data_IF_494749839292
#
_entry.id   IF_494749839292
#
_cell.length_a   1.000
_cell.length_b   1.000
_cell.length_c   1.000
_cell.angle_alpha   90.00
_cell.angle_beta   90.00
_cell.angle_gamma   90.00
#
_symmetry.space_group_name_H-M   'P 1'
#
loop_
_entity.id
_entity.type
_entity.pdbx_description
1 polymer ?
#
# COMPACT_ATOMS: atom_id res chain seq x y z
N UNK A 1 39.84 -8.20 -17.94
CA UNK A 1 40.59 -7.00 -17.18
C UNK A 1 40.35 -6.99 -15.89
N UNK A 2 41.47 -6.76 -15.30
CA UNK A 2 40.88 -5.78 -13.77
C UNK A 2 39.44 -5.29 -12.94
N UNK A 3 39.25 -5.98 -11.89
CA UNK A 3 39.54 -5.77 -10.62
C UNK A 3 38.71 -4.16 -10.12
N UNK A 4 38.15 -4.25 -9.13
CA UNK A 4 37.76 -4.82 -8.09
C UNK A 4 36.69 -4.49 -7.78
N UNK A 5 36.05 -5.80 -6.76
CA UNK A 5 35.01 -6.09 -5.64
C UNK A 5 35.42 -7.55 -4.69
N UNK A 6 35.95 -7.46 -3.41
CA UNK A 6 36.01 -8.34 -2.86
C UNK A 6 35.76 -7.81 -1.20
N UNK A 7 34.87 -8.67 -0.68
CA UNK A 7 34.77 -9.14 0.55
C UNK A 7 35.62 -9.21 1.45
N UNK A 8 35.72 -8.83 2.88
CA UNK A 8 34.22 -9.11 3.32
C UNK A 8 34.83 -7.73 5.22
N UNK A 9 33.97 -7.87 6.62
CA UNK A 9 34.19 -6.95 7.43
C UNK A 9 35.41 -7.65 8.29
N UNK A 10 36.44 -7.12 9.31
CA UNK A 10 36.51 -7.90 10.74
C UNK A 10 36.54 -6.61 11.78
N UNK A 11 36.92 -7.57 12.66
CA UNK A 11 36.08 -6.97 14.17
C UNK A 11 37.60 -6.63 15.06
N UNK A 12 37.82 -5.57 15.85
CA UNK A 12 38.67 -5.36 17.32
C UNK A 12 39.59 -6.11 17.54
N UNK A 13 40.42 -5.37 18.44
CA UNK A 13 41.74 -5.70 19.40
C UNK A 13 42.88 -6.05 18.68
N UNK A 14 44.07 -6.00 19.52
CA UNK A 14 44.76 -4.90 20.54
C UNK A 14 46.29 -5.20 20.91
N UNK A 15 47.17 -4.38 21.08
CA UNK A 15 48.16 -4.76 21.76
C UNK A 15 49.06 -3.86 21.65
N UNK A 16 49.92 -2.72 22.52
CA UNK A 16 51.09 -3.25 23.32
C UNK A 16 52.65 -2.53 22.98
N UNK A 17 53.07 -1.41 23.50
CA UNK A 17 54.00 -1.04 24.33
C UNK A 17 55.58 -1.61 23.93
N UNK A 18 56.05 -0.78 23.87
CA UNK A 18 57.36 0.16 25.18
C UNK A 18 58.73 0.87 24.50
N UNK A 19 59.44 1.50 24.80
CA UNK A 19 59.29 2.66 25.84
C UNK A 19 60.21 3.79 25.65
N UNK A 20 60.30 5.02 26.28
CA UNK A 20 61.65 5.74 26.23
C UNK A 20 62.09 7.07 25.84
N UNK A 21 61.77 8.63 26.25
CA UNK A 21 62.25 8.50 27.97
C UNK A 21 62.59 10.12 28.23
N UNK A 22 62.33 10.39 29.43
CA UNK A 22 62.43 11.78 30.06
C UNK A 22 62.64 13.43 29.06
N UNK A 23 62.27 14.34 29.84
CA UNK A 23 61.52 14.74 31.56
C UNK A 23 60.73 15.61 30.99
N UNK A 24 60.25 17.22 32.07
CA UNK A 24 60.46 17.08 33.50
C UNK A 24 59.65 18.27 34.15
N UNK A 25 58.77 17.91 35.37
CA UNK A 25 58.44 18.85 35.66
C UNK A 25 57.38 19.71 35.29
N UNK A 26 56.63 20.32 36.20
CA UNK A 26 56.02 20.47 37.68
C UNK A 26 54.58 20.21 37.67
N UNK A 27 53.65 20.09 38.86
CA UNK A 27 52.21 19.72 38.96
C UNK A 27 51.54 19.75 40.14
N UNK A 28 50.44 20.09 40.41
CA UNK A 28 49.14 20.05 41.57
C UNK A 28 47.90 20.30 40.94
N UNK A 29 46.85 19.98 41.36
CA UNK A 29 46.77 18.61 42.63
C UNK A 29 45.26 17.92 41.77
N UNK A 30 44.77 16.87 42.58
CA UNK A 30 43.63 16.10 41.58
C UNK A 30 42.05 16.57 42.32
N UNK A 31 41.29 16.23 41.20
CA UNK A 31 40.12 16.23 41.23
C UNK A 31 39.17 16.27 42.04
N UNK A 32 38.18 16.75 42.78
CA UNK A 32 36.64 17.24 43.29
C UNK A 32 35.32 16.23 41.81
N UNK A 33 35.04 14.66 42.30
CA UNK A 33 34.41 14.27 41.29
C UNK A 33 32.62 15.09 41.74
N UNK A 34 33.09 15.94 40.30
CA UNK A 34 31.63 16.65 39.99
C UNK A 34 30.37 15.86 39.23
N UNK A 35 29.50 14.97 39.18
CA UNK A 35 28.54 14.02 38.54
C UNK A 35 28.04 15.51 37.59
N UNK A 36 28.92 15.38 36.06
CA UNK A 36 28.08 16.26 35.24
C UNK A 36 26.96 15.83 34.39
N UNK A 37 26.29 16.42 35.63
CA UNK A 37 24.60 16.78 34.91
C UNK A 37 25.30 17.29 33.47
N UNK A 38 24.61 16.82 32.62
CA UNK A 38 24.46 17.38 31.13
C UNK A 38 23.23 18.26 31.32
N UNK A 39 23.80 19.53 30.80
CA UNK A 39 23.25 20.95 30.76
C UNK A 39 22.16 20.81 29.62
N UNK A 40 21.08 19.86 29.96
CA UNK A 40 19.84 19.62 28.46
C UNK A 40 19.55 20.81 28.85
N UNK A 41 20.19 22.36 27.72
CA UNK A 41 19.61 23.78 27.75
C UNK A 41 18.65 23.49 26.71
N UNK A 42 17.11 23.91 27.30
CA UNK A 42 15.62 23.81 26.74
C UNK A 42 16.35 24.72 25.28
N UNK A 43 16.57 24.37 24.45
CA UNK A 43 15.91 24.85 23.13
C UNK A 43 15.10 25.57 22.89
N UNK A 44 15.13 26.74 22.49
CA UNK A 44 13.58 27.27 22.57
C UNK A 44 12.77 27.16 21.34
N UNK A 45 13.57 26.89 20.66
CA UNK A 45 13.11 26.25 19.17
C UNK A 45 13.92 25.21 18.57
N UNK A 46 13.79 24.12 18.58
CA UNK A 46 13.97 22.01 17.88
C UNK A 46 13.03 22.14 16.62
N UNK A 47 13.55 21.53 15.49
CA UNK A 47 13.11 20.93 14.68
C UNK A 47 13.53 19.60 14.22
N UNK A 48 12.50 19.11 14.83
CA UNK A 48 12.23 17.85 14.89
C UNK A 48 11.12 16.94 13.66
N UNK A 49 12.17 17.27 12.44
CA UNK A 49 11.47 16.93 11.08
C UNK A 49 11.17 15.12 10.87
N UNK A 50 12.22 13.70 11.41
CA UNK A 50 12.69 12.89 11.81
C UNK A 50 11.02 12.18 12.38
N UNK A 51 10.94 13.04 13.35
CA UNK A 51 9.62 12.40 14.59
C UNK A 51 8.33 12.61 13.50
N UNK A 52 8.48 13.62 12.50
CA UNK A 52 6.81 13.79 11.94
C UNK A 52 7.06 13.44 10.69
N UNK A 53 8.14 13.09 10.15
CA UNK A 53 8.10 13.12 8.81
C UNK A 53 6.90 12.19 8.38
N UNK A 54 6.86 11.19 7.91
CA UNK A 54 5.75 10.27 7.42
C UNK A 54 3.85 10.87 7.30
N UNK A 55 3.57 11.33 8.91
CA UNK A 55 2.00 12.73 8.61
C UNK A 55 2.30 13.55 8.18
N UNK A 56 3.35 14.03 8.16
CA UNK A 56 3.78 14.99 7.35
C UNK A 56 3.73 14.81 5.85
N UNK A 57 4.41 14.09 5.44
CA UNK A 57 4.81 13.81 3.68
C UNK A 57 3.06 13.24 3.60
N UNK A 58 2.51 12.58 3.85
CA UNK A 58 0.84 12.10 3.92
C UNK A 58 -0.07 13.27 3.63
N UNK A 59 -0.02 14.19 4.58
CA UNK A 59 -0.47 15.55 4.69
C UNK A 59 -0.25 16.52 3.67
N UNK A 60 0.75 16.41 2.93
CA UNK A 60 1.30 17.11 2.07
C UNK A 60 1.06 16.61 0.58
N UNK A 61 0.82 15.55 0.38
CA UNK A 61 0.03 14.79 -0.61
C UNK A 61 -0.98 14.97 -1.01
N UNK A 62 -1.86 14.46 0.45
CA UNK A 62 -3.27 14.45 0.39
C UNK A 62 -3.57 16.17 -0.02
N UNK A 63 -2.47 17.22 0.72
CA UNK A 63 -3.35 18.94 0.40
C UNK A 63 -2.93 19.17 -1.31
N UNK A 64 -1.69 18.22 -1.93
CA UNK A 64 -1.21 18.45 -3.06
C UNK A 64 -2.30 18.15 -4.07
N UNK A 65 -2.43 16.83 -4.29
CA UNK A 65 -3.38 16.42 -4.87
C UNK A 65 -5.25 16.76 -4.69
N UNK A 66 -5.52 17.41 -3.53
CA UNK A 66 -6.57 18.14 -3.38
C UNK A 66 -6.56 19.50 -4.35
N UNK A 67 -5.48 20.44 -4.31
CA UNK A 67 -5.03 21.70 -4.81
C UNK A 67 -4.88 21.21 -6.63
N UNK A 68 -4.85 20.34 -6.89
CA UNK A 68 -4.34 19.95 -8.36
C UNK A 68 -6.21 19.35 -8.93
N UNK A 69 -6.93 18.72 -8.07
CA UNK A 69 -8.16 18.58 -8.03
C UNK A 69 -9.07 20.09 -8.05
N UNK A 70 -9.33 21.06 -7.75
CA UNK A 70 -9.35 22.07 -7.73
C UNK A 70 -9.23 22.64 -8.59
N UNK A 71 -7.56 22.78 -8.91
CA UNK A 71 -7.12 23.37 -10.33
C UNK A 71 -7.44 22.52 -11.47
N UNK A 72 -7.95 21.60 -11.71
CA UNK A 72 -8.39 20.98 -12.97
C UNK A 72 -10.05 21.24 -13.22
N UNK A 73 -10.94 21.44 -11.85
CA UNK A 73 -12.14 21.76 -12.45
C UNK A 73 -11.69 23.16 -12.59
N UNK A 74 -11.16 24.39 -12.25
CA UNK A 74 -11.11 25.48 -12.30
C UNK A 74 -10.93 25.52 -13.94
N UNK A 75 -10.40 24.80 -14.65
CA UNK A 75 -10.15 24.82 -15.71
C UNK A 75 -11.30 23.40 -17.01
N UNK A 76 -12.26 24.37 -16.80
CA UNK A 76 -13.31 22.77 -17.38
C UNK A 76 -12.99 22.31 -18.84
N UNK A 77 -12.18 22.70 -19.90
CA UNK A 77 -11.31 21.87 -20.91
C UNK A 77 -10.38 20.75 -20.30
N UNK A 78 -9.73 20.82 -19.57
CA UNK A 78 -9.31 19.91 -19.27
C UNK A 78 -9.90 18.26 -18.92
N UNK A 79 -10.29 18.15 -17.65
CA UNK A 79 -11.28 17.04 -17.44
C UNK A 79 -12.54 16.37 -18.43
N UNK A 80 -12.34 17.45 -19.50
CA UNK A 80 -13.40 16.88 -20.84
C UNK A 80 -12.55 16.35 -21.82
N UNK A 81 -11.48 16.44 -21.76
CA UNK A 81 -10.36 15.43 -22.57
C UNK A 81 -9.53 14.55 -22.55
N UNK A 82 -9.20 14.62 -20.69
CA UNK A 82 -8.55 13.93 -20.03
C UNK A 82 -9.21 13.35 -18.90
N UNK A 83 -9.05 12.17 -18.27
CA UNK A 83 -9.51 11.53 -17.10
C UNK A 83 -8.72 12.61 -15.80
N UNK A 84 -9.32 12.74 -14.90
CA UNK A 84 -8.62 13.43 -13.65
C UNK A 84 -8.11 12.17 -13.26
N UNK A 85 -7.48 10.72 -13.07
CA UNK A 85 -6.35 10.01 -12.61
C UNK A 85 -5.65 10.24 -13.49
N UNK A 86 -5.32 10.38 -14.95
CA UNK A 86 -4.35 10.27 -15.86
C UNK A 86 -3.89 11.91 -15.57
N UNK A 87 -4.98 13.25 -15.09
CA UNK A 87 -3.63 13.80 -15.02
C UNK A 87 -3.29 14.15 -13.72
N UNK A 88 -3.13 13.79 -12.30
CA UNK A 88 -3.22 13.03 -11.34
C UNK A 88 -1.55 12.60 -11.28
N UNK A 89 -1.52 11.49 -12.20
CA UNK A 89 -0.40 10.77 -13.47
C UNK A 89 0.69 11.43 -13.46
N UNK A 90 0.06 12.19 -14.32
CA UNK A 90 1.01 13.45 -14.66
C UNK A 90 1.77 14.21 -13.68
N UNK A 91 0.55 14.79 -12.96
CA UNK A 91 1.29 15.98 -11.69
C UNK A 91 2.43 14.85 -10.71
N UNK A 92 2.29 13.51 -10.64
CA UNK A 92 2.80 12.89 -9.72
C UNK A 92 3.94 12.56 -10.87
N UNK A 93 4.04 12.11 -11.72
CA UNK A 93 5.41 11.79 -12.63
C UNK A 93 6.21 13.09 -12.74
N UNK A 94 5.79 14.27 -12.85
CA UNK A 94 6.69 15.98 -12.97
C UNK A 94 7.43 15.82 -11.71
N UNK A 95 6.54 15.76 -10.13
CA UNK A 95 7.34 15.92 -9.18
C UNK A 95 8.26 14.91 -8.67
N UNK A 96 7.72 13.48 -9.61
CA UNK A 96 8.87 12.56 -8.88
C UNK A 96 10.29 12.75 -9.67
N UNK A 97 9.95 13.24 -11.02
CA UNK A 97 10.98 13.92 -12.32
C UNK A 97 11.86 14.83 -11.36
N UNK A 98 11.55 15.88 -10.60
CA UNK A 98 11.94 16.86 -9.63
C UNK A 98 12.95 16.42 -8.76
N UNK A 99 12.03 15.63 -7.83
CA UNK A 99 12.59 14.85 -6.48
C UNK A 99 13.92 13.77 -7.10
N UNK A 100 13.92 13.28 -8.13
CA UNK A 100 15.00 12.81 -8.99
C UNK A 100 16.12 13.47 -9.58
N UNK A 101 15.58 14.59 -9.77
CA UNK A 101 16.76 15.77 -10.65
C UNK A 101 16.93 16.32 -9.65
N UNK A 102 16.81 16.29 -7.94
CA UNK A 102 17.65 17.06 -6.83
C UNK A 102 17.89 16.40 -6.17
N UNK A 103 18.60 15.31 -6.85
CA UNK A 103 19.30 14.29 -6.25
C UNK A 103 19.00 13.69 -4.95
N UNK A 104 17.58 13.75 -4.56
CA UNK A 104 16.63 13.67 -3.03
C UNK A 104 16.02 12.26 -2.74
N UNK A 105 16.62 11.55 -1.75
CA UNK A 105 15.87 10.12 -0.93
C UNK A 105 14.62 10.27 -1.65
N UNK A 106 13.94 9.24 -1.88
CA UNK A 106 12.73 9.34 -2.20
C UNK A 106 11.53 8.82 -1.22
N UNK A 107 10.70 9.98 -0.80
CA UNK A 107 10.32 10.06 0.25
C UNK A 107 9.37 8.80 0.89
N UNK A 108 9.80 8.39 2.48
CA UNK A 108 9.36 7.29 2.95
C UNK A 108 7.80 6.99 3.38
N UNK A 109 7.10 8.18 3.17
CA UNK A 109 5.72 7.76 2.44
C UNK A 109 5.35 6.89 1.03
N UNK A 110 6.28 6.74 0.39
CA UNK A 110 6.14 5.71 -1.04
C UNK A 110 6.53 4.48 -0.36
N UNK A 111 6.90 3.86 0.69
CA UNK A 111 6.58 2.50 1.15
C UNK A 111 5.30 1.93 1.11
N UNK A 112 4.62 1.03 0.40
CA UNK A 112 3.47 0.01 -0.09
C UNK A 112 2.85 -0.33 1.56
N UNK A 113 3.51 -0.31 2.64
CA UNK A 113 2.72 -1.00 3.98
C UNK A 113 2.36 1.36 4.66
N UNK A 114 2.66 1.61 3.99
CA UNK A 114 2.20 3.35 4.45
C UNK A 114 1.31 3.20 3.62
N UNK A 115 0.82 3.01 2.28
CA UNK A 115 -0.33 2.79 1.65
C UNK A 115 -1.24 2.22 2.36
N UNK A 116 -1.12 1.05 2.05
CA UNK A 116 -1.90 -0.33 3.02
C UNK A 116 -1.89 0.09 3.83
N UNK A 117 -1.97 0.92 4.98
CA UNK A 117 -2.21 0.87 6.63
C UNK A 117 -3.05 1.83 6.82
N UNK A 118 -2.35 3.10 6.50
CA UNK A 118 -2.93 4.60 6.29
C UNK A 118 -3.96 5.26 5.52
N UNK A 119 -3.17 4.91 4.31
CA UNK A 119 -4.50 5.32 2.92
C UNK A 119 -5.57 4.55 2.39
N UNK A 120 -5.37 3.40 2.35
CA UNK A 120 -6.33 2.25 1.92
C UNK A 120 -7.25 1.97 2.56
N UNK A 121 -7.81 2.10 3.94
CA UNK A 121 -8.91 1.43 4.65
C UNK A 121 -9.97 2.11 4.65
N UNK A 122 -9.37 3.76 4.73
CA UNK A 122 -10.56 5.03 4.43
C UNK A 122 -11.04 4.64 3.33
N UNK A 123 -10.21 4.66 2.04
CA UNK A 123 -10.87 4.58 0.63
C UNK A 123 -11.54 3.23 0.53
N UNK A 124 -11.06 2.55 1.02
CA UNK A 124 -12.20 0.96 0.96
C UNK A 124 -13.73 1.13 1.53
N UNK A 125 -13.26 2.00 3.12
CA UNK A 125 -14.89 2.19 3.88
C UNK A 125 -15.80 3.23 3.00
N UNK A 126 -14.88 4.20 1.98
CA UNK A 126 -15.80 5.45 1.32
C UNK A 126 -16.56 4.26 0.33
N UNK A 127 -15.95 3.61 -0.77
CA UNK A 127 -16.27 2.83 -1.79
C UNK A 127 -17.18 1.47 -1.07
N UNK A 128 -17.41 1.21 0.14
CA UNK A 128 -18.37 0.15 0.91
C UNK A 128 -19.41 0.61 1.60
N UNK A 129 -19.45 1.99 1.79
CA UNK A 129 -19.80 2.84 2.90
C UNK A 129 -21.72 3.07 1.66
N UNK A 130 -20.94 3.84 0.71
CA UNK A 130 -21.88 4.08 -0.32
C UNK A 130 -22.10 3.74 -1.74
N UNK A 131 -22.01 2.14 -1.20
CA UNK A 131 -22.70 1.24 -2.05
C UNK A 131 -24.29 0.99 -2.10
N UNK A 132 -24.84 0.98 -3.01
CA UNK A 132 -26.27 0.47 -3.02
C UNK A 132 -26.69 -0.85 -2.86
N UNK A 133 -26.99 -0.98 -1.51
CA UNK A 133 -26.30 -2.70 -0.78
C UNK A 133 -27.52 -3.58 -1.32
N UNK A 134 -28.85 -2.98 -1.34
CA UNK A 134 -29.63 -4.23 -1.98
C UNK A 134 -29.51 -4.41 -3.51
N UNK A 135 -29.05 -3.62 -4.71
CA UNK A 135 -28.92 -3.95 -6.09
C UNK A 135 -27.65 -4.38 -6.17
N UNK A 136 -26.48 -4.05 -5.08
CA UNK A 136 -25.46 -5.11 -5.29
C UNK A 136 -26.03 -6.76 -4.65
N UNK A 137 -26.68 -6.65 -3.84
CA UNK A 137 -26.69 -8.30 -3.17
C UNK A 137 -28.29 -9.09 -4.08
N UNK A 138 -28.86 -8.08 -4.49
CA UNK A 138 -29.60 -8.98 -5.54
C UNK A 138 -28.75 -9.35 -7.11
N UNK A 139 -27.62 -9.03 -6.97
CA UNK A 139 -26.74 -9.50 -8.22
C UNK A 139 -25.93 -10.55 -8.05
N UNK A 140 -25.33 -10.19 -6.70
CA UNK A 140 -24.58 -10.59 -6.04
C UNK A 140 -23.81 -11.94 -6.70
N UNK A 141 -24.16 -12.83 -6.74
CA UNK A 141 -23.52 -13.97 -7.49
C UNK A 141 -23.24 -13.45 -9.13
N UNK A 142 -23.78 -13.02 -9.97
CA UNK A 142 -23.21 -12.24 -11.00
C UNK A 142 -21.57 -11.88 -11.18
N UNK A 143 -21.88 -10.62 -9.72
CA UNK A 143 -20.89 -9.58 -9.32
C UNK A 143 -19.40 -10.16 -8.83
N UNK A 144 -19.74 -12.04 -8.21
CA UNK A 144 -18.72 -12.71 -7.66
C UNK A 144 -18.14 -13.50 -8.82
N UNK A 145 -18.81 -13.76 -10.05
CA UNK A 145 -18.03 -14.46 -11.09
C UNK A 145 -17.40 -13.58 -11.85
N UNK A 146 -17.57 -12.37 -11.88
CA UNK A 146 -16.78 -11.68 -12.81
C UNK A 146 -15.90 -11.39 -12.17
N UNK A 147 -15.66 -10.70 -10.82
CA UNK A 147 -14.46 -10.31 -9.96
C UNK A 147 -14.14 -11.51 -9.50
N UNK A 148 -14.15 -12.64 -9.39
CA UNK A 148 -13.21 -13.83 -8.69
C UNK A 148 -12.82 -14.42 -10.50
N UNK A 149 -13.34 -14.93 -11.24
CA UNK A 149 -13.13 -15.81 -12.25
C UNK A 149 -12.74 -14.69 -13.24
N UNK A 150 -13.11 -13.67 -13.67
CA UNK A 150 -12.99 -13.01 -14.90
C UNK A 150 -11.04 -11.98 -14.63
N UNK A 151 -11.02 -11.82 -13.01
CA UNK A 151 -10.25 -11.45 -12.75
C UNK A 151 -8.36 -12.68 -12.55
N UNK A 152 -8.92 -14.02 -12.19
CA UNK A 152 -8.33 -14.95 -12.29
C UNK A 152 -7.80 -15.14 -13.14
N UNK A 153 -8.88 -15.00 -14.60
CA UNK A 153 -8.29 -15.05 -16.09
C UNK A 153 -7.52 -14.42 -16.61
N UNK A 154 -8.06 -12.97 -16.59
CA UNK A 154 -7.26 -12.04 -16.77
C UNK A 154 -5.45 -11.74 -16.07
N UNK A 155 -5.30 -11.54 -14.77
CA UNK A 155 -4.14 -12.00 -13.71
C UNK A 155 -3.58 -13.08 -14.72
N UNK A 156 -3.85 -14.48 -14.85
CA UNK A 156 -3.21 -15.11 -15.34
C UNK A 156 -2.82 -14.84 -17.23
N UNK A 157 -4.17 -14.66 -17.78
CA UNK A 157 -4.02 -14.02 -19.01
C UNK A 157 -2.84 -13.63 -19.98
N UNK A 158 -2.60 -12.50 -18.89
CA UNK A 158 -1.68 -11.17 -18.65
C UNK A 158 -0.18 -11.91 -18.54
N UNK A 159 -0.17 -12.67 -17.22
CA UNK A 159 1.32 -13.06 -16.96
C UNK A 159 1.62 -14.22 -18.09
N UNK A 160 0.90 -15.31 -18.60
CA UNK A 160 1.28 -16.29 -19.72
C UNK A 160 1.86 -15.39 -21.05
N UNK A 161 0.93 -14.42 -21.44
CA UNK A 161 0.80 -13.57 -22.85
C UNK A 161 2.64 -12.66 -22.25
N UNK A 162 3.14 -12.24 -21.34
CA UNK A 162 3.93 -11.74 -20.98
C UNK A 162 5.32 -12.57 -21.00
N UNK A 163 5.27 -13.84 -20.10
CA UNK A 163 6.28 -14.50 -20.23
C UNK A 163 6.54 -15.30 -21.61
N UNK A 164 5.09 -16.11 -22.81
CA UNK A 164 5.16 -15.90 -23.93
C UNK A 164 6.36 -14.96 -24.85
N UNK A 165 6.10 -13.48 -24.77
CA UNK A 165 6.73 -12.95 -25.03
C UNK A 165 8.26 -12.68 -24.61
N UNK A 166 8.64 -12.79 -23.54
CA UNK A 166 9.83 -13.21 -22.96
C UNK A 166 10.71 -13.97 -23.68
N UNK A 167 9.80 -15.38 -23.93
CA UNK A 167 10.38 -16.57 -24.34
C UNK A 167 10.76 -16.29 -25.96
N UNK A 168 10.48 -14.86 -26.38
CA UNK A 168 11.14 -14.79 -28.32
C UNK A 168 12.17 -13.98 -28.18
N UNK A 169 13.12 -15.07 -28.38
CA UNK A 169 14.60 -14.19 -28.95
C UNK A 169 15.01 -13.23 -29.01
N UNK A 170 14.34 -12.66 -29.60
CA UNK A 170 14.55 -11.25 -30.59
C UNK A 170 14.33 -9.44 -29.07
N UNK A 171 13.41 -10.17 -27.89
CA UNK A 171 13.59 -9.41 -27.15
C UNK A 171 14.71 -9.54 -26.14
N UNK A 172 15.76 -10.89 -26.09
CA UNK A 172 16.57 -10.72 -25.08
C UNK A 172 15.92 -10.94 -23.62
N UNK A 173 14.90 -10.84 -23.32
CA UNK A 173 14.10 -11.07 -21.91
C UNK A 173 13.67 -11.96 -21.22
N UNK A 174 15.20 -13.00 -21.14
CA UNK A 174 15.14 -14.74 -20.73
C UNK A 174 15.10 -14.60 -19.51
N UNK A 175 15.56 -13.62 -18.63
CA UNK A 175 15.88 -12.96 -17.09
C UNK A 175 14.50 -13.27 -16.24
N UNK A 176 13.20 -12.66 -17.10
CA UNK A 176 12.03 -12.66 -16.78
C UNK A 176 11.23 -13.75 -16.41
N UNK A 177 11.29 -14.62 -14.99
CA UNK A 177 10.56 -15.74 -14.63
C UNK A 177 9.19 -15.59 -15.10
N UNK A 178 8.04 -16.43 -15.25
CA UNK A 178 6.86 -17.25 -15.58
C UNK A 178 6.17 -16.37 -14.17
N UNK A 179 6.67 -16.54 -12.92
CA UNK A 179 6.21 -16.05 -11.88
C UNK A 179 6.63 -14.28 -11.33
N UNK A 180 7.06 -14.24 -11.49
CA UNK A 180 7.22 -12.74 -12.00
C UNK A 180 6.48 -11.96 -12.97
N UNK A 181 6.14 -12.58 -13.89
CA UNK A 181 5.18 -12.12 -15.15
C UNK A 181 3.66 -12.24 -14.47
N UNK A 182 3.55 -13.80 -13.81
CA UNK A 182 1.69 -13.54 -12.59
C UNK A 182 1.47 -12.46 -12.02
N UNK A 183 2.73 -12.25 -11.46
CA UNK A 183 3.48 -11.16 -9.88
C UNK A 183 2.67 -9.77 -10.55
N UNK A 184 3.18 -9.59 -11.64
CA UNK A 184 2.88 -8.43 -12.86
C UNK A 184 0.95 -8.32 -13.10
N UNK A 185 1.08 -9.45 -13.90
CA UNK A 185 -0.53 -9.90 -14.46
C UNK A 185 -1.66 -9.74 -13.08
N UNK A 186 -1.19 -10.04 -12.03
CA UNK A 186 -2.15 -9.70 -10.73
C UNK A 186 -2.11 -8.51 -10.50
N UNK A 187 -1.04 -7.25 -10.30
CA UNK A 187 -0.73 -6.28 -10.17
C UNK A 187 -1.69 -5.42 -11.30
N UNK A 188 -1.83 -5.65 -12.28
CA UNK A 188 -2.42 -4.82 -13.51
C UNK A 188 -3.62 -5.94 -14.16
N UNK A 189 -4.44 -6.15 -13.14
CA UNK A 189 -5.74 -7.13 -13.33
C UNK A 189 -6.92 -5.86 -11.99
N UNK A 190 -6.30 -5.45 -11.59
CA UNK A 190 -7.23 -4.39 -11.22
C UNK A 190 -7.80 -3.23 -12.24
N UNK A 191 -9.17 -3.05 -12.17
CA UNK A 191 -9.56 -2.47 -12.90
C UNK A 191 -10.71 -1.54 -12.91
N UNK A 192 -9.97 -0.32 -12.41
CA UNK A 192 -10.84 1.22 -12.01
C UNK A 192 -11.50 1.30 -13.04
N UNK A 193 -13.19 1.32 -12.44
CA UNK A 193 -14.21 1.70 -13.61
C UNK A 193 -14.63 3.47 -13.05
N UNK A 194 -13.92 3.76 -12.21
CA UNK A 194 -14.11 5.31 -11.95
C UNK A 194 -14.35 6.13 -13.70
N UNK A 195 -14.04 5.87 -14.72
CA UNK A 195 -13.81 6.64 -15.87
C UNK A 195 -15.33 6.38 -17.04
N UNK A 196 -15.29 4.89 -16.70
CA UNK A 196 -16.92 3.73 -17.37
C UNK A 196 -18.04 4.57 -16.58
N UNK A 197 -17.84 4.40 -15.52
CA UNK A 197 -19.25 5.27 -14.35
C UNK A 197 -19.10 6.40 -14.78
N UNK A 198 -18.78 7.15 -14.98
CA UNK A 198 -18.85 8.50 -15.21
C UNK A 198 -19.66 8.87 -16.82
N UNK A 199 -19.15 8.04 -17.47
CA UNK A 199 -19.86 7.86 -18.98
C UNK A 199 -21.28 7.48 -18.55
N UNK A 200 -21.68 6.42 -17.45
CA UNK A 200 -22.78 5.51 -17.38
C UNK A 200 -23.66 6.57 -17.15
N UNK A 201 -23.20 7.12 -15.64
CA UNK A 201 -24.10 8.45 -15.17
C UNK A 201 -24.72 9.40 -16.76
N UNK A 202 -23.58 10.11 -17.22
CA UNK A 202 -24.01 10.98 -18.57
C UNK A 202 -25.06 10.02 -18.90
N UNK A 203 -25.05 9.09 -19.98
CA UNK A 203 -25.74 8.27 -20.63
C UNK A 203 -27.32 7.84 -19.87
N UNK A 204 -27.38 8.38 -19.05
CA UNK A 204 -28.27 7.29 -17.72
C UNK A 204 -28.55 5.57 -18.10
N UNK A 205 -27.62 5.22 -18.06
CA UNK A 205 -28.03 4.06 -17.78
C UNK A 205 -28.48 2.65 -16.94
N UNK A 206 -28.82 1.73 -17.31
CA UNK A 206 -29.60 0.54 -16.00
C UNK A 206 -28.83 0.97 -15.53
N UNK A 207 -29.08 1.30 -13.62
CA UNK A 207 -28.30 1.36 -12.50
C UNK A 207 -28.25 -0.24 -12.34
N UNK A 208 -28.64 -1.68 -12.30
CA UNK A 208 -28.38 -3.06 -12.72
C UNK A 208 -26.67 -3.01 -13.24
N UNK A 209 -26.78 -2.15 -14.73
CA UNK A 209 -25.16 -2.62 -14.99
C UNK A 209 -23.97 -1.57 -14.68
N UNK A 210 -24.89 -0.78 -13.91
CA UNK A 210 -24.11 0.46 -13.01
C UNK A 210 -23.05 -0.44 -12.01
N UNK A 211 -24.24 -1.27 -11.44
CA UNK A 211 -23.95 -1.93 -10.12
C UNK A 211 -23.14 -3.56 -9.89
N UNK A 212 -23.04 -3.69 -11.38
CA UNK A 212 -22.48 -5.16 -11.85
C UNK A 212 -21.26 -4.50 -12.12
N UNK A 213 -20.45 -3.84 -12.71
CA UNK A 213 -19.38 -2.87 -12.85
C UNK A 213 -18.79 -2.51 -11.64
N UNK A 214 -19.62 -1.51 -10.92
CA UNK A 214 -18.70 -0.89 -9.57
C UNK A 214 -18.56 -2.15 -8.96
N UNK A 215 -19.68 -3.12 -8.58
CA UNK A 215 -19.58 -4.23 -7.86
C UNK A 215 -18.55 -4.99 -8.30
N UNK A 216 -18.06 -5.00 -9.19
CA UNK A 216 -16.75 -6.24 -10.13
C UNK A 216 -15.49 -5.65 -9.67
N UNK A 217 -15.67 -4.31 -10.26
CA UNK A 217 -14.08 -3.63 -9.82
C UNK A 217 -13.81 -3.54 -7.85
N UNK A 218 -14.87 -3.53 -7.34
CA UNK A 218 -14.45 -3.51 -6.05
C UNK A 218 -13.88 -4.62 -5.47
N UNK A 219 -14.67 -5.89 -5.95
CA UNK A 219 -14.14 -7.06 -5.63
C UNK A 219 -12.98 -7.44 -6.10
N UNK A 220 -12.84 -7.06 -7.50
CA UNK A 220 -11.39 -7.34 -8.24
C UNK A 220 -10.50 -6.90 -7.23
N UNK A 221 -10.26 -5.56 -6.83
CA UNK A 221 -9.49 -4.84 -6.16
C UNK A 221 -9.07 -5.54 -5.31
N UNK A 222 -9.96 -6.48 -4.28
CA UNK A 222 -9.87 -7.51 -3.34
C UNK A 222 -9.30 -8.70 -3.44
N UNK A 223 -9.49 -8.78 -4.78
CA UNK A 223 -8.79 -10.25 -5.07
C UNK A 223 -7.85 -10.33 -5.55
N UNK A 224 -7.08 -9.41 -6.32
CA UNK A 224 -5.68 -9.16 -6.34
C UNK A 224 -5.06 -8.47 -5.96
N UNK A 225 -5.36 -7.88 -5.19
CA UNK A 225 -4.05 -7.85 -3.65
C UNK A 225 -3.48 -9.32 -2.72
N UNK A 226 -4.85 -9.87 -2.70
CA UNK A 226 -4.76 -11.80 -2.13
C UNK A 226 -3.93 -12.22 -3.18
N UNK A 227 -3.99 -12.37 -4.36
CA UNK A 227 -3.37 -12.78 -5.90
C UNK A 227 -1.88 -12.06 -5.91
N UNK A 228 -1.65 -10.44 -5.86
CA UNK A 228 0.03 -10.55 -5.91
C UNK A 228 0.35 -10.87 -4.23
N UNK A 229 -0.30 -10.91 -3.29
CA UNK A 229 0.52 -11.46 -2.01
C UNK A 229 0.99 -13.12 -2.34
N UNK A 230 -0.28 -13.84 -2.72
CA UNK A 230 0.19 -15.00 -3.13
C UNK A 230 1.61 -15.23 -3.87
N UNK A 231 1.71 -14.40 -5.12
CA UNK A 231 2.58 -14.61 -6.00
C UNK A 231 3.75 -14.08 -5.53
N UNK A 232 4.20 -13.40 -4.41
CA UNK A 232 4.99 -12.19 -3.95
C UNK A 232 5.47 -13.26 -2.71
N UNK A 233 4.65 -13.76 -2.29
CA UNK A 233 4.67 -15.08 -1.37
C UNK A 233 5.88 -16.31 -2.11
N UNK A 234 5.39 -16.56 -3.01
CA UNK A 234 5.97 -17.40 -3.70
C UNK A 234 7.68 -16.85 -4.70
N UNK A 235 7.47 -15.87 -5.16
CA UNK A 235 9.08 -15.54 -5.05
C UNK A 235 9.76 -15.14 -4.47
N UNK A 236 9.20 -15.69 -3.27
CA UNK A 236 10.56 -15.31 -2.23
C UNK A 236 10.70 -17.09 -1.87
N UNK A 237 10.19 -18.25 -2.37
CA UNK A 237 10.46 -19.80 -2.44
C UNK A 237 11.64 -19.89 -3.09
N UNK A 238 12.50 -20.62 -2.81
CA UNK A 238 14.12 -21.15 -3.78
C UNK A 238 13.28 -22.50 -4.97
N UNK A 239 12.37 -22.71 -4.15
CA UNK A 239 11.89 -24.16 -5.02
C UNK A 239 10.61 -24.31 -4.26
N UNK A 240 9.56 -24.34 -5.42
CA UNK A 240 8.05 -24.65 -5.54
C UNK A 240 7.64 -26.19 -5.76
N UNK A 241 7.02 -26.91 -5.42
CA UNK A 241 6.68 -28.20 -5.30
C UNK A 241 5.32 -28.05 -5.26
N UNK A 242 4.65 -29.54 -6.12
CA UNK A 242 3.41 -29.32 -5.99
C UNK A 242 2.09 -28.86 -4.94
N UNK A 243 2.81 -29.85 -3.48
CA UNK A 243 2.47 -29.59 -2.54
C UNK A 243 2.21 -27.57 -1.83
N UNK A 244 2.87 -27.02 -2.43
CA UNK A 244 2.83 -25.57 -2.24
C UNK A 244 1.99 -24.96 -3.22
N UNK A 245 1.83 -25.12 -4.60
CA UNK A 245 0.78 -24.71 -5.49
C UNK A 245 -0.54 -25.27 -4.50
N UNK A 246 -0.81 -26.23 -3.98
CA UNK A 246 -2.40 -26.86 -3.23
C UNK A 246 -2.53 -26.02 -1.78
N UNK A 247 -1.27 -25.71 -1.35
CA UNK A 247 -1.27 -24.63 -0.04
C UNK A 247 -1.46 -23.32 -0.65
N UNK A 248 -1.47 -22.73 -1.47
CA UNK A 248 -1.20 -21.83 -2.07
C UNK A 248 -2.64 -21.49 -2.30
N UNK A 249 -3.43 -22.04 -3.36
CA UNK A 249 -5.29 -22.09 -3.59
C UNK A 249 -5.59 -22.24 -2.38
N UNK A 250 -5.36 -23.00 -1.07
CA UNK A 250 -6.20 -23.53 -0.02
C UNK A 250 -5.81 -21.74 0.97
N UNK A 251 -4.84 -20.94 0.69
CA UNK A 251 -4.60 -20.13 1.37
C UNK A 251 -5.31 -18.82 0.91
N UNK A 252 -5.61 -18.65 -0.77
CA UNK A 252 -6.34 -17.83 -1.34
C UNK A 252 -7.83 -17.87 -1.03
N UNK A 253 -8.15 -19.16 -1.00
CA UNK A 253 -9.57 -19.36 -0.22
C UNK A 253 -9.80 -18.20 0.98
N UNK A 254 -8.78 -18.89 2.30
CA UNK A 254 -8.66 -18.49 3.28
C UNK A 254 -8.50 -17.30 3.72
N UNK A 255 -7.42 -16.78 2.99
CA UNK A 255 -7.21 -15.45 2.94
C UNK A 255 -8.43 -14.58 2.89
N UNK A 256 -9.05 -14.63 1.54
CA UNK A 256 -10.36 -13.92 1.06
C UNK A 256 -11.52 -14.10 2.08
N UNK A 257 -11.92 -15.34 2.49
CA UNK A 257 -13.10 -15.69 3.42
C UNK A 257 -12.73 -15.57 4.59
N UNK A 258 -11.67 -15.40 5.17
CA UNK A 258 -10.55 -14.86 6.65
C UNK A 258 -11.45 -13.34 7.15
N UNK A 259 -10.55 -12.91 5.50
CA UNK A 259 -11.38 -11.40 5.25
C UNK A 259 -12.70 -11.20 6.21
N UNK A 260 -13.75 -12.01 4.92
CA UNK A 260 -15.18 -11.57 4.94
C UNK A 260 -15.87 -12.06 6.57
N UNK A 261 -15.12 -12.57 7.02
CA UNK A 261 -15.73 -13.50 8.74
C UNK A 261 -15.39 -12.35 9.39
N UNK A 262 -14.19 -11.82 9.52
CA UNK A 262 -13.86 -10.60 10.06
C UNK A 262 -14.62 -9.19 10.10
N UNK A 263 -14.86 -8.92 8.71
CA UNK A 263 -15.71 -8.13 8.56
C UNK A 263 -17.01 -8.12 8.65
N UNK A 264 -17.67 -9.29 8.70
CA UNK A 264 -18.91 -9.71 9.59
C UNK A 264 -18.80 -9.28 10.41
N UNK A 265 -18.08 -9.64 11.69
CA UNK A 265 -18.07 -9.49 12.91
C UNK A 265 -18.15 -8.37 13.88
N UNK A 266 -16.68 -7.55 12.65
CA UNK A 266 -16.78 -6.06 13.24
C UNK A 266 -17.96 -4.96 13.27
N UNK A 267 -18.51 -5.65 11.67
CA UNK A 267 -19.97 -4.92 11.16
C UNK A 267 -20.87 -5.18 11.65
N UNK A 268 -21.00 -6.47 12.05
CA UNK A 268 -22.05 -6.41 13.59
C UNK A 268 -21.91 -5.70 15.22
N UNK A 269 -20.63 -5.91 15.55
CA UNK A 269 -20.30 -4.97 16.71
C UNK A 269 -20.79 -3.51 16.42
N UNK A 270 -19.83 -2.95 15.71
CA UNK A 270 -21.04 -1.50 14.70
C UNK A 270 -22.02 -0.94 14.70
N UNK A 271 -23.02 -2.44 14.27
CA UNK A 271 -24.18 -1.78 13.97
C UNK A 271 -25.27 -1.99 15.50
N UNK A 272 -24.47 -3.18 16.57
CA UNK A 272 -24.71 -3.52 17.97
C UNK A 272 -24.40 -2.01 18.24
N UNK A 273 -23.18 -1.53 18.68
CA UNK A 273 -22.89 -0.36 18.88
C UNK A 273 -23.48 1.04 18.97
N UNK A 274 -23.51 1.35 17.67
CA UNK A 274 -24.61 1.93 17.06
C UNK A 274 -26.30 2.17 17.37
N UNK A 275 -26.34 1.28 17.85
CA UNK A 275 -27.44 1.17 18.32
C UNK A 275 -28.04 1.42 19.72
N UNK A 276 -26.91 1.64 20.73
CA UNK A 276 -27.20 2.31 21.73
C UNK A 276 -26.91 3.35 21.49
N UNK A 277 -26.14 3.96 20.63
CA UNK A 277 -25.89 5.11 20.48
C UNK A 277 -26.41 6.67 20.04
N UNK A 278 -28.12 6.03 19.91
CA UNK A 278 -29.42 7.03 19.62
C UNK A 278 -29.15 8.44 20.06
N UNK A 279 -28.26 8.67 21.60
CA UNK A 279 -28.77 9.97 21.98
C UNK A 279 -27.58 10.92 21.65
N UNK A 280 -26.74 10.29 21.45
CA UNK A 280 -24.97 11.22 20.65
C UNK A 280 -24.58 11.15 19.73
N UNK A 281 -25.33 11.31 18.90
CA UNK A 281 -25.86 10.83 16.84
C UNK A 281 -24.27 11.14 16.56
N UNK A 282 -23.59 12.48 16.98
CA UNK A 282 -22.52 13.24 16.54
C UNK A 282 -21.12 11.98 16.84
N UNK A 283 -21.21 11.13 17.39
CA UNK A 283 -20.45 10.02 17.19
C UNK A 283 -20.39 8.91 16.74
N UNK A 284 -21.60 8.41 15.80
CA UNK A 284 -21.60 7.53 15.10
C UNK A 284 -20.94 7.29 13.95
N UNK A 285 -20.38 8.21 13.44
CA UNK A 285 -19.72 8.26 12.23
C UNK A 285 -17.90 7.70 12.54
N UNK A 286 -17.83 8.43 13.96
CA UNK A 286 -16.47 7.89 14.55
C UNK A 286 -16.05 6.23 14.47
N UNK A 287 -17.91 5.78 15.03
CA UNK A 287 -17.23 3.91 15.25
C UNK A 287 -17.83 3.67 14.21
N UNK A 288 -18.16 3.97 13.16
CA UNK A 288 -18.14 4.10 11.71
C UNK A 288 -16.64 3.65 11.31
N UNK A 289 -15.75 4.53 11.21
CA UNK A 289 -14.58 5.13 10.68
C UNK A 289 -13.84 3.96 11.73
N UNK A 290 -13.80 3.80 12.96
CA UNK A 290 -13.04 3.43 14.24
C UNK A 290 -13.15 1.40 14.29
N UNK A 291 -14.69 1.52 13.22
CA UNK A 291 -14.92 -0.44 13.87
C UNK A 291 -14.60 -1.20 12.29
N UNK A 292 -14.69 -0.36 10.89
CA UNK A 292 -14.06 -0.83 9.66
C UNK A 292 -12.54 -0.23 9.48
N UNK A 293 -11.61 0.60 10.41
CA UNK A 293 -10.24 0.51 9.80
C UNK A 293 -9.52 -0.75 11.20
N UNK A 294 -10.57 -1.23 11.60
CA UNK A 294 -10.50 -1.92 12.93
C UNK A 294 -10.42 -3.61 12.25
N UNK A 295 -11.51 -3.63 11.61
CA UNK A 295 -11.40 -4.86 11.05
C UNK A 295 -10.02 -5.01 9.60
N UNK A 296 -10.00 -4.06 9.06
CA UNK A 296 -8.66 -3.74 8.33
C UNK A 296 -7.73 -4.84 8.70
N UNK A 297 -7.09 -3.66 9.96
CA UNK A 297 -6.20 -4.31 10.62
C UNK A 297 -6.19 -5.57 11.28
N UNK A 298 -7.24 -5.80 12.15
CA UNK A 298 -7.70 -6.94 12.62
C UNK A 298 -7.15 -8.41 11.58
N UNK A 299 -7.53 -8.40 10.47
CA UNK A 299 -7.64 -9.55 8.92
C UNK A 299 -5.77 -9.47 8.91
N UNK A 300 -5.10 -8.40 8.41
CA UNK A 300 -3.65 -8.18 7.98
C UNK A 300 -3.17 -8.39 9.42
N UNK A 301 -3.56 -8.42 10.38
CA UNK A 301 -2.72 -8.73 11.61
C UNK A 301 -2.74 -10.71 11.76
N UNK A 302 -3.60 -11.13 11.04
CA UNK A 302 -3.92 -12.57 10.77
C UNK A 302 -3.86 -12.74 9.30
N UNK A 303 -3.12 -12.00 8.68
CA UNK A 303 -2.68 -12.31 7.47
C UNK A 303 -4.10 -12.34 6.57
N UNK A 304 -4.90 -12.21 6.72
CA UNK A 304 -6.22 -12.61 5.81
C UNK A 304 -6.13 -11.04 5.02
N UNK A 305 -7.40 -11.50 3.90
CA UNK A 305 -6.94 -9.60 3.59
C UNK A 305 -8.09 -8.57 4.37
N UNK A 306 -7.31 -7.68 4.44
CA UNK A 306 -7.51 -6.20 5.02
C UNK A 306 -9.29 -6.03 4.09
N UNK A 307 -8.86 -5.82 2.86
CA UNK A 307 -9.52 -5.17 1.50
C UNK A 307 -11.18 -6.09 1.50
N UNK A 308 -10.85 -7.25 1.84
CA UNK A 308 -12.30 -7.80 2.40
C UNK A 308 -12.97 -7.90 3.62
N UNK A 309 -12.86 -7.05 4.36
CA UNK A 309 -12.98 -6.77 5.91
C UNK A 309 -13.53 -5.61 6.51
#
# INVERSE_FOLDING_TARGET
MSKLWNQTPARATSESQLPGASAMGTGTPPSPSGTAFEETRLHVFTLDYPHVQIPFEITLWILLASLAKIGFHLYHKLPSIVPESCLLILVGLLLGGIIFGAEEKSPPVMNSDVFFLYLLPPIVLDAGYFMPTRLFFENFGTIFWYAVVGTLWNAIGIGISLYGICQISAFGLTDITLLQNLLFGSLISAVDPVAVLAVFENIHVNEQLYILVFGESLLNDAITVVLYNLFKSFCQMRTIKVIDIFAGIANFFIVGIGGVLIGILLGFVAAFTTRFTHKIRVIEPLFVFLYSYLSYITAEMFHLSGIMA
#
